data_IF_237027267649
#
_entry.id   IF_237027267649
#
_cell.length_a   1.000
_cell.length_b   1.000
_cell.length_c   1.000
_cell.angle_alpha   90.00
_cell.angle_beta   90.00
_cell.angle_gamma   90.00
#
_symmetry.space_group_name_H-M   'P 1'
#
loop_
_entity.id
_entity.type
_entity.pdbx_description
1 polymer ?
#
# COMPACT_ATOMS: atom_id res chain seq x y z
N UNK A 1 19.11 -8.21 6.03
CA UNK A 1 18.61 -9.20 7.39
C UNK A 1 17.25 -9.51 7.09
N UNK A 2 16.90 -10.60 7.34
CA UNK A 2 15.71 -11.44 6.67
C UNK A 2 14.67 -11.50 7.97
N UNK A 3 13.20 -11.73 7.16
CA UNK A 3 12.21 -11.94 8.33
C UNK A 3 12.52 -12.83 9.59
N UNK A 4 12.80 -13.97 9.18
CA UNK A 4 13.10 -15.19 10.26
C UNK A 4 13.74 -14.30 10.91
N UNK A 5 15.01 -14.10 10.68
CA UNK A 5 16.13 -13.68 11.70
C UNK A 5 15.49 -12.44 12.94
N UNK A 6 14.82 -11.68 12.10
CA UNK A 6 14.19 -10.51 13.00
C UNK A 6 13.61 -11.50 13.88
N UNK A 7 12.56 -12.28 13.60
CA UNK A 7 11.46 -13.06 15.01
C UNK A 7 12.34 -14.15 15.94
N UNK A 8 13.49 -14.57 15.67
CA UNK A 8 14.06 -15.28 16.66
C UNK A 8 14.83 -14.01 17.24
N UNK A 9 14.97 -12.83 16.83
CA UNK A 9 15.85 -11.95 17.42
C UNK A 9 14.74 -11.42 18.78
N UNK A 10 13.64 -11.48 17.92
CA UNK A 10 12.55 -10.87 19.40
C UNK A 10 12.25 -11.86 20.33
N UNK A 11 11.84 -13.45 19.66
CA UNK A 11 12.50 -14.33 20.59
C UNK A 11 13.06 -14.16 21.57
N UNK A 12 14.61 -13.75 21.60
CA UNK A 12 15.43 -14.38 22.37
C UNK A 12 15.21 -13.01 23.39
N UNK A 13 14.82 -11.67 22.94
CA UNK A 13 14.97 -10.55 23.80
C UNK A 13 13.69 -11.15 24.65
N UNK A 14 12.66 -11.25 24.53
CA UNK A 14 11.56 -11.84 25.23
C UNK A 14 11.78 -12.41 26.22
N UNK A 15 13.38 -13.90 25.87
CA UNK A 15 13.31 -15.06 27.10
C UNK A 15 14.36 -14.48 28.08
N UNK A 16 14.72 -13.17 27.28
CA UNK A 16 16.11 -12.28 28.21
C UNK A 16 15.23 -11.45 28.90
N UNK A 17 13.51 -11.28 28.96
CA UNK A 17 12.61 -10.31 30.13
C UNK A 17 12.13 -9.06 29.32
N UNK A 18 13.23 -9.07 28.46
CA UNK A 18 11.81 -8.04 27.39
C UNK A 18 10.44 -8.16 27.54
N UNK A 19 10.21 -6.98 27.37
CA UNK A 19 8.17 -7.23 27.02
C UNK A 19 8.27 -7.09 25.33
N UNK A 20 7.32 -8.21 24.21
CA UNK A 20 7.04 -7.94 23.26
C UNK A 20 6.93 -6.95 22.64
N UNK A 21 6.27 -5.89 23.19
CA UNK A 21 5.75 -4.70 22.44
C UNK A 21 7.55 -3.92 22.54
N UNK A 22 8.71 -4.20 23.22
CA UNK A 22 9.98 -3.01 23.47
C UNK A 22 10.93 -4.05 22.69
N UNK A 23 10.69 -5.62 22.55
CA UNK A 23 11.42 -6.03 21.64
C UNK A 23 11.13 -6.04 20.22
N UNK A 24 9.65 -5.76 19.90
CA UNK A 24 9.44 -5.30 18.53
C UNK A 24 9.71 -3.80 18.09
N UNK A 25 9.88 -3.11 19.10
CA UNK A 25 10.25 -1.75 18.49
C UNK A 25 12.07 -1.69 18.63
N UNK A 26 12.88 -2.52 19.19
CA UNK A 26 14.09 -2.43 19.34
C UNK A 26 14.54 -3.05 17.76
N UNK A 27 13.73 -4.33 17.29
CA UNK A 27 14.17 -4.84 16.10
C UNK A 27 13.47 -3.80 15.17
N UNK A 28 12.74 -3.20 14.99
CA UNK A 28 12.04 -2.48 14.07
C UNK A 28 10.79 -3.26 13.54
N UNK A 29 10.60 -4.65 13.96
CA UNK A 29 9.22 -5.14 13.55
C UNK A 29 7.81 -5.28 14.09
N UNK A 30 7.00 -4.94 13.30
CA UNK A 30 5.53 -5.00 13.28
C UNK A 30 5.30 -6.54 14.30
N UNK A 31 4.21 -6.19 15.00
CA UNK A 31 3.43 -7.55 15.95
C UNK A 31 2.27 -8.36 14.79
N UNK A 32 2.36 -8.13 13.61
CA UNK A 32 1.60 -8.68 12.87
C UNK A 32 2.66 -9.39 11.83
N UNK A 33 4.21 -8.93 11.36
CA UNK A 33 5.27 -9.37 10.53
C UNK A 33 5.43 -10.21 11.65
N UNK A 34 5.86 -10.41 13.08
CA UNK A 34 6.17 -11.33 14.43
C UNK A 34 5.01 -12.43 14.01
N UNK A 35 4.02 -12.48 14.34
CA UNK A 35 3.17 -13.08 13.94
C UNK A 35 2.25 -14.31 13.10
N UNK A 36 3.33 -13.89 11.63
CA UNK A 36 2.98 -14.62 10.33
C UNK A 36 3.83 -16.00 10.52
N UNK A 37 2.68 -16.89 10.15
CA UNK A 37 2.81 -18.61 9.80
C UNK A 37 2.98 -18.09 8.41
N UNK A 38 4.39 -18.88 8.12
CA UNK A 38 3.95 -19.15 6.92
C UNK A 38 2.99 -20.28 6.25
N UNK A 39 2.22 -20.24 5.15
CA UNK A 39 1.13 -21.06 4.84
C UNK A 39 2.07 -21.92 4.16
N UNK A 40 1.97 -23.06 3.53
CA UNK A 40 1.97 -24.16 2.87
C UNK A 40 1.53 -23.20 1.67
N UNK A 41 2.54 -23.21 0.34
CA UNK A 41 2.34 -22.78 -1.00
C UNK A 41 1.71 -24.14 -1.49
N UNK A 42 -0.21 -23.04 -1.78
CA UNK A 42 -1.25 -23.86 -2.31
C UNK A 42 -1.18 -24.17 -3.57
N UNK A 43 -0.18 -23.16 -4.32
CA UNK A 43 -0.29 -22.87 -6.19
C UNK A 43 1.43 -23.53 -6.45
N UNK A 44 1.78 -24.59 -5.80
CA UNK A 44 2.51 -25.00 -6.20
C UNK A 44 2.63 -25.64 -7.50
N UNK A 45 1.27 -26.29 -8.69
CA UNK A 45 1.44 -26.38 -9.88
C UNK A 45 1.19 -25.33 -11.15
N UNK A 46 0.54 -23.92 -10.11
CA UNK A 46 0.67 -23.08 -10.99
C UNK A 46 1.85 -21.94 -10.79
N UNK A 47 2.57 -22.63 -9.78
CA UNK A 47 3.92 -21.75 -9.76
C UNK A 47 4.75 -22.79 -10.54
N UNK A 48 4.96 -23.88 -10.89
CA UNK A 48 5.42 -24.84 -11.47
C UNK A 48 5.10 -24.99 -13.47
N UNK A 49 3.52 -24.37 -13.58
CA UNK A 49 3.49 -23.71 -14.94
C UNK A 49 3.86 -22.75 -15.24
N UNK A 50 3.61 -21.95 -14.27
CA UNK A 50 4.18 -19.93 -14.71
C UNK A 50 5.80 -20.39 -14.64
N UNK A 51 6.75 -21.20 -14.37
CA UNK A 51 8.15 -21.48 -14.46
C UNK A 51 8.57 -22.13 -15.65
N UNK A 52 7.72 -22.94 -16.14
CA UNK A 52 7.53 -23.79 -17.38
C UNK A 52 7.22 -22.66 -19.03
N UNK A 53 5.60 -22.06 -18.37
CA UNK A 53 5.49 -21.29 -19.61
C UNK A 53 6.07 -20.07 -19.05
N UNK A 54 6.33 -19.21 -18.24
CA UNK A 54 6.56 -17.80 -18.23
C UNK A 54 8.43 -18.20 -18.15
N UNK A 55 9.14 -17.76 -19.25
CA UNK A 55 10.20 -16.97 -18.95
C UNK A 55 10.64 -16.44 -17.52
N UNK A 56 11.36 -17.57 -16.86
CA UNK A 56 11.86 -16.30 -15.76
C UNK A 56 12.20 -15.33 -15.96
N UNK A 57 11.86 -13.69 -14.81
CA UNK A 57 12.29 -12.40 -15.19
C UNK A 57 14.23 -12.95 -15.08
N UNK A 58 14.80 -13.52 -16.05
CA UNK A 58 16.59 -13.25 -15.94
C UNK A 58 16.47 -12.12 -16.51
N UNK A 59 17.19 -11.33 -15.86
CA UNK A 59 18.34 -10.35 -15.65
C UNK A 59 18.30 -9.34 -16.60
N UNK A 60 17.43 -9.23 -17.73
CA UNK A 60 17.38 -8.07 -19.00
C UNK A 60 15.62 -7.52 -18.81
N UNK A 61 14.57 -8.06 -18.42
CA UNK A 61 13.29 -7.44 -18.12
C UNK A 61 12.92 -6.61 -16.87
N UNK A 62 14.11 -7.09 -16.16
CA UNK A 62 14.18 -6.54 -14.88
C UNK A 62 14.81 -5.07 -15.26
N UNK A 63 15.94 -4.62 -16.38
CA UNK A 63 16.23 -3.50 -17.00
C UNK A 63 15.36 -2.85 -17.86
N UNK A 64 13.87 -3.16 -18.27
CA UNK A 64 13.26 -2.67 -18.89
C UNK A 64 11.82 -2.16 -17.99
N UNK A 65 11.80 -2.74 -16.59
CA UNK A 65 10.94 -1.90 -15.32
C UNK A 65 12.27 -0.87 -14.81
N UNK A 66 13.27 -1.04 -14.85
CA UNK A 66 14.19 0.03 -14.59
C UNK A 66 13.97 1.76 -15.49
N UNK A 67 14.16 1.17 -16.66
CA UNK A 67 14.25 2.38 -18.22
C UNK A 67 13.00 3.29 -18.17
N UNK A 68 11.25 2.44 -17.67
CA UNK A 68 10.20 3.29 -17.30
C UNK A 68 10.21 4.22 -16.03
N UNK A 69 11.16 4.04 -15.17
CA UNK A 69 11.06 4.52 -13.38
C UNK A 69 10.90 6.49 -14.17
N UNK A 70 12.09 6.36 -15.20
CA UNK A 70 12.59 7.99 -14.76
C UNK A 70 12.05 8.58 -15.67
N UNK A 71 11.22 7.74 -16.57
CA UNK A 71 9.75 8.50 -16.83
C UNK A 71 8.89 9.02 -16.50
N UNK A 72 8.56 8.40 -15.40
CA UNK A 72 7.59 8.69 -14.21
C UNK A 72 7.47 9.79 -13.77
N UNK A 73 8.99 10.30 -13.06
CA UNK A 73 9.63 11.03 -11.96
C UNK A 73 9.99 12.17 -13.03
N UNK A 74 10.50 12.51 -14.19
CA UNK A 74 10.21 13.53 -15.27
C UNK A 74 9.20 14.22 -15.46
N UNK A 75 7.85 13.20 -15.29
CA UNK A 75 6.35 14.01 -15.29
C UNK A 75 5.92 14.50 -14.07
N UNK A 76 6.72 14.45 -12.79
CA UNK A 76 6.45 14.88 -12.32
C UNK A 76 7.25 16.10 -11.73
N UNK A 77 8.15 16.44 -12.49
CA UNK A 77 8.86 17.42 -11.89
C UNK A 77 8.49 18.49 -13.21
N UNK A 78 7.78 18.83 -14.44
CA UNK A 78 7.38 19.91 -14.57
C UNK A 78 6.30 20.28 -14.19
N UNK A 79 6.25 21.71 -13.76
CA UNK A 79 4.93 22.77 -13.58
C UNK A 79 3.96 22.41 -14.34
N UNK A 80 2.67 21.68 -13.96
CA UNK A 80 1.64 21.95 -13.83
C UNK A 80 1.06 22.91 -14.81
N UNK A 81 1.49 23.24 -16.09
CA UNK A 81 0.70 24.07 -16.84
C UNK A 81 -0.80 23.71 -17.59
N UNK A 82 -1.42 24.44 -18.05
CA UNK A 82 -2.94 24.10 -18.91
C UNK A 82 -4.00 23.10 -18.05
N UNK A 83 -4.53 23.29 -17.17
CA UNK A 83 -5.79 23.38 -16.86
C UNK A 83 -6.94 22.73 -17.99
N UNK A 84 -6.91 21.63 -18.65
CA UNK A 84 -8.15 21.18 -19.53
C UNK A 84 -9.04 21.33 -18.54
N UNK A 85 -9.64 22.11 -18.96
CA UNK A 85 -11.31 22.26 -18.74
C UNK A 85 -12.43 21.18 -19.23
N UNK A 86 -12.23 20.06 -18.83
CA UNK A 86 -13.45 19.51 -19.28
C UNK A 86 -15.07 19.84 -18.55
N UNK A 87 -15.82 18.98 -19.13
CA UNK A 87 -17.07 19.13 -18.42
C UNK A 87 -17.79 18.88 -17.49
N UNK A 88 -16.79 18.39 -16.20
CA UNK A 88 -17.06 18.44 -15.12
C UNK A 88 -17.42 19.41 -13.97
N UNK A 89 -17.06 20.81 -14.55
CA UNK A 89 -17.34 21.85 -14.07
C UNK A 89 -19.46 22.16 -13.79
N UNK A 90 -19.66 22.03 -14.88
CA UNK A 90 -21.44 22.25 -15.11
C UNK A 90 -22.30 21.31 -14.03
N UNK A 91 -21.58 20.29 -13.50
CA UNK A 91 -22.63 18.74 -12.92
C UNK A 91 -22.20 19.45 -11.34
N UNK A 92 -21.03 20.49 -10.63
CA UNK A 92 -21.07 21.38 -9.78
C UNK A 92 -21.86 21.67 -9.12
N UNK A 93 -22.74 22.73 -9.90
CA UNK A 93 -23.62 23.87 -9.99
C UNK A 93 -24.93 23.19 -9.20
N UNK A 94 -25.40 22.01 -9.45
CA UNK A 94 -26.89 21.29 -9.22
C UNK A 94 -26.76 21.02 -7.29
N UNK A 95 -25.47 20.72 -7.14
CA UNK A 95 -25.57 20.55 -5.98
C UNK A 95 -25.47 21.11 -5.01
N UNK A 96 -24.85 22.40 -5.15
CA UNK A 96 -24.84 23.50 -4.28
C UNK A 96 -26.20 24.30 -3.93
N UNK A 97 -27.07 24.15 -4.77
CA UNK A 97 -28.64 24.70 -4.34
C UNK A 97 -29.27 24.57 -3.34
N UNK A 98 -28.89 22.93 -2.68
CA UNK A 98 -29.98 21.81 -1.95
C UNK A 98 -30.03 22.11 -0.43
N UNK A 99 -29.03 23.05 0.16
CA UNK A 99 -28.61 22.83 1.11
C UNK A 99 -29.08 24.27 2.01
N UNK A 100 -29.54 25.28 2.00
CA UNK A 100 -30.52 26.42 2.87
C UNK A 100 -31.67 25.74 3.75
N UNK A 101 -31.72 25.42 4.93
CA UNK A 101 -31.96 25.63 6.32
C UNK A 101 -33.90 25.46 5.86
N UNK A 102 -34.34 24.39 6.57
CA UNK A 102 -35.61 23.86 6.70
C UNK A 102 -34.95 24.37 8.72
N UNK A 103 -35.09 25.19 9.17
CA UNK A 103 -34.73 25.87 10.26
C UNK A 103 -36.58 25.53 10.95
N UNK A 104 -37.00 24.81 11.62
CA UNK A 104 -37.83 24.90 12.84
C UNK A 104 -38.84 26.31 12.91
N UNK A 105 -40.37 25.76 12.85
CA UNK A 105 -41.27 26.53 13.25
C UNK A 105 -42.18 25.69 13.56
N UNK A 106 -42.31 24.86 15.17
CA UNK A 106 -43.03 24.25 15.61
C UNK A 106 -43.07 24.45 17.25
N UNK A 107 -44.24 25.24 17.26
CA UNK A 107 -45.28 25.04 18.54
C UNK A 107 -45.84 26.32 18.78
N UNK A 108 -47.13 25.80 18.92
CA UNK A 108 -47.82 26.82 19.64
C UNK A 108 -49.18 27.88 19.38
N UNK A 109 -49.70 27.86 18.52
CA UNK A 109 -51.23 28.04 19.14
C UNK A 109 -52.65 27.65 17.87
#
# INVERSE_FOLDING_TARGET
>A
MTAPARRELVRHLVGKGLSERRSLAMVRMSANAYRYAPRSDRNVELRARILETGHPLTGDQAQVLDLHTDQFVAAEAAPKAKQQQGPVALMAQFVRAGTATSRRRDRAR
#
